data_IF_399207678705
#
_entry.id   IF_399207678705
#
_cell.length_a   1.000
_cell.length_b   1.000
_cell.length_c   1.000
_cell.angle_alpha   90.00
_cell.angle_beta   90.00
_cell.angle_gamma   90.00
#
_symmetry.space_group_name_H-M   'P 1'
#
loop_
_entity.id
_entity.type
_entity.pdbx_description
1 polymer ?
#
# COMPACT_ATOMS: atom_id res chain seq x y z
N UNK A 1 -84.17 62.64 -35.83
CA UNK A 1 -84.89 62.81 -37.09
C UNK A 1 -84.13 60.92 -37.55
N UNK A 2 -85.04 60.73 -37.18
CA UNK A 2 -85.72 59.14 -38.17
C UNK A 2 -84.78 57.93 -38.65
N UNK A 3 -85.06 56.88 -38.22
CA UNK A 3 -85.42 55.61 -39.09
C UNK A 3 -84.58 55.14 -39.38
N UNK A 4 -84.67 53.45 -39.43
CA UNK A 4 -85.25 52.40 -39.43
C UNK A 4 -84.94 51.22 -38.86
N UNK A 5 -85.80 51.00 -37.83
CA UNK A 5 -85.87 49.23 -37.83
C UNK A 5 -85.21 48.09 -39.36
N UNK A 6 -84.72 47.02 -39.05
CA UNK A 6 -85.16 45.74 -39.39
C UNK A 6 -84.60 44.54 -38.97
N UNK A 7 -85.55 43.69 -37.78
CA UNK A 7 -85.41 42.48 -37.33
C UNK A 7 -85.25 41.53 -38.94
N UNK A 8 -84.48 40.29 -38.27
CA UNK A 8 -84.99 39.15 -39.34
C UNK A 8 -84.30 38.07 -38.24
N UNK A 9 -85.26 37.39 -38.06
CA UNK A 9 -85.24 35.72 -37.19
C UNK A 9 -84.52 35.02 -37.49
N UNK A 10 -83.74 33.68 -36.49
CA UNK A 10 -83.99 32.61 -36.66
C UNK A 10 -82.96 31.61 -37.15
N UNK A 11 -82.23 30.96 -36.09
CA UNK A 11 -82.54 29.62 -36.30
C UNK A 11 -81.19 29.06 -35.15
N UNK A 12 -81.89 28.51 -33.90
CA UNK A 12 -81.23 27.61 -33.41
C UNK A 12 -81.04 26.55 -34.26
N UNK A 13 -79.35 26.18 -34.01
CA UNK A 13 -79.26 25.02 -34.34
C UNK A 13 -78.21 24.79 -33.05
N UNK A 14 -78.79 23.52 -32.52
CA UNK A 14 -78.35 22.59 -31.51
C UNK A 14 -77.13 21.85 -31.90
N UNK A 15 -76.32 21.92 -31.54
CA UNK A 15 -75.18 21.23 -31.46
C UNK A 15 -74.58 20.51 -30.14
N UNK A 16 -74.89 19.29 -30.52
CA UNK A 16 -74.34 18.32 -29.61
C UNK A 16 -73.01 18.28 -29.45
N UNK A 17 -72.45 18.75 -28.11
CA UNK A 17 -71.16 18.62 -27.64
C UNK A 17 -70.74 17.52 -27.22
N UNK A 18 -70.20 16.67 -28.17
CA UNK A 18 -69.21 15.07 -27.78
C UNK A 18 -67.96 15.69 -26.90
N UNK A 19 -68.01 15.35 -25.80
CA UNK A 19 -66.97 16.31 -24.92
C UNK A 19 -65.74 15.26 -24.74
N UNK A 20 -65.11 15.77 -25.30
CA UNK A 20 -63.80 15.16 -25.31
C UNK A 20 -62.86 15.05 -24.00
N UNK A 21 -63.17 13.91 -23.26
CA UNK A 21 -62.87 13.73 -22.01
C UNK A 21 -61.17 13.57 -22.47
N UNK A 22 -60.59 14.67 -21.60
CA UNK A 22 -58.74 14.82 -21.73
C UNK A 22 -58.41 13.78 -20.91
N UNK A 23 -57.90 12.77 -21.41
CA UNK A 23 -57.08 11.55 -20.80
C UNK A 23 -56.04 12.41 -19.75
N UNK A 24 -55.59 12.21 -18.57
CA UNK A 24 -54.79 12.95 -17.47
C UNK A 24 -53.78 11.63 -18.00
N UNK A 25 -52.56 12.41 -18.43
CA UNK A 25 -51.48 11.87 -18.46
C UNK A 25 -50.45 11.70 -17.26
N UNK A 26 -51.19 10.71 -16.27
CA UNK A 26 -50.20 10.44 -14.99
C UNK A 26 -48.56 10.34 -15.65
N UNK A 27 -48.17 10.95 -15.51
CA UNK A 27 -46.47 11.53 -15.45
C UNK A 27 -45.95 10.57 -14.14
N UNK A 28 -45.36 9.24 -15.28
CA UNK A 28 -44.40 8.24 -14.49
C UNK A 28 -43.49 8.60 -13.58
N UNK A 29 -44.20 8.23 -12.48
CA UNK A 29 -42.26 9.51 -10.95
C UNK A 29 -40.97 8.30 -12.00
N UNK A 30 -40.04 9.30 -11.72
CA UNK A 30 -38.91 8.76 -12.46
C UNK A 30 -38.08 7.78 -12.07
N UNK A 31 -38.41 6.53 -12.73
CA UNK A 31 -38.05 5.48 -12.32
C UNK A 31 -36.19 5.77 -11.85
N UNK A 32 -35.89 5.72 -10.51
CA UNK A 32 -34.62 5.53 -10.05
C UNK A 32 -34.00 4.81 -10.61
N UNK A 33 -32.84 5.65 -11.13
CA UNK A 33 -31.73 4.38 -11.49
C UNK A 33 -31.28 3.66 -10.98
N UNK A 34 -30.55 2.00 -11.49
CA UNK A 34 -30.29 1.48 -10.03
C UNK A 34 -28.32 1.92 -9.63
N UNK A 35 -28.92 2.28 -8.13
CA UNK A 35 -27.56 2.52 -7.19
C UNK A 35 -26.49 1.82 -7.48
N UNK A 36 -25.66 2.21 -8.17
CA UNK A 36 -24.38 1.30 -8.00
C UNK A 36 -24.36 0.85 -6.65
N UNK A 37 -24.05 -0.44 -6.41
CA UNK A 37 -23.69 -0.93 -5.35
C UNK A 37 -22.88 -0.73 -4.66
N UNK A 38 -22.33 -0.16 -3.89
CA UNK A 38 -22.04 0.20 -2.93
C UNK A 38 -20.42 -0.23 -2.60
N UNK A 39 -19.26 -0.26 -2.61
CA UNK A 39 -18.32 -0.67 -2.61
C UNK A 39 -18.08 -1.61 -0.99
N UNK A 40 -17.76 -2.65 -1.06
CA UNK A 40 -17.67 -3.94 0.10
C UNK A 40 -16.44 -3.08 0.58
N UNK A 41 -16.36 -3.14 2.22
CA UNK A 41 -15.46 -2.45 2.87
C UNK A 41 -14.05 -3.53 2.73
N UNK A 42 -13.10 -3.14 2.90
CA UNK A 42 -11.70 -4.29 3.12
C UNK A 42 -11.01 -3.53 4.74
N UNK A 43 -10.23 -5.16 4.85
CA UNK A 43 -9.46 -4.74 5.82
C UNK A 43 -8.33 -3.90 5.98
N UNK A 44 -7.95 -3.73 4.94
CA UNK A 44 -6.73 -3.10 4.38
C UNK A 44 -6.54 -2.83 2.33
N UNK A 45 -6.34 -2.02 2.01
CA UNK A 45 -5.84 -2.23 0.73
C UNK A 45 -4.88 -3.84 0.32
N UNK A 46 -4.74 -3.75 -0.72
CA UNK A 46 -4.19 -4.74 -0.92
C UNK A 46 -2.99 -5.13 -1.79
N UNK A 47 -1.93 -5.50 -1.21
CA UNK A 47 -0.31 -5.57 -1.58
C UNK A 47 0.10 -6.94 -2.03
N UNK A 48 0.59 -7.20 -2.85
CA UNK A 48 0.84 -8.44 -3.19
C UNK A 48 2.03 -8.93 -2.46
N UNK A 49 1.87 -10.22 -1.89
CA UNK A 49 3.28 -10.75 -1.20
C UNK A 49 4.05 -10.94 -1.66
N UNK A 50 5.46 -10.74 -1.61
CA UNK A 50 7.29 -11.48 -1.72
C UNK A 50 6.90 -12.96 -2.24
N UNK A 51 7.40 -13.04 -3.00
CA UNK A 51 7.80 -14.72 -3.11
C UNK A 51 8.65 -15.37 -1.99
N UNK A 52 7.83 -16.74 -1.91
CA UNK A 52 8.17 -17.28 -0.46
C UNK A 52 9.83 -17.46 -0.36
N UNK A 53 10.29 -17.52 0.88
CA UNK A 53 11.70 -17.89 1.13
C UNK A 53 11.70 -18.81 0.99
N UNK A 54 12.75 -20.28 0.22
CA UNK A 54 12.60 -21.54 0.87
C UNK A 54 14.59 -21.89 1.04
N UNK A 55 14.99 -21.40 0.59
CA UNK A 55 16.81 -21.92 0.32
C UNK A 55 17.27 -20.45 -0.07
N UNK A 56 18.68 -20.66 0.20
CA UNK A 56 19.89 -19.70 -0.11
C UNK A 56 20.02 -18.75 -1.22
N UNK A 57 19.34 -19.36 -2.20
CA UNK A 57 19.18 -19.07 -4.05
C UNK A 57 18.05 -17.59 -3.99
N UNK A 58 17.33 -17.74 -2.93
CA UNK A 58 15.91 -17.21 -3.00
C UNK A 58 16.38 -15.87 -2.35
N UNK A 59 15.84 -14.67 -2.88
CA UNK A 59 15.79 -13.28 -2.22
C UNK A 59 15.17 -12.65 -1.19
N UNK A 60 15.48 -12.31 0.01
CA UNK A 60 14.57 -11.87 0.74
C UNK A 60 14.62 -10.33 0.07
N UNK A 61 13.09 -10.00 0.50
CA UNK A 61 13.05 -8.52 0.13
C UNK A 61 13.02 -7.60 1.41
N UNK A 62 14.03 -6.44 1.75
CA UNK A 62 14.26 -5.97 2.96
C UNK A 62 14.13 -4.77 2.29
N UNK A 63 12.96 -4.15 3.52
CA UNK A 63 12.65 -2.59 3.40
C UNK A 63 13.84 -1.61 4.26
N UNK A 64 14.40 -1.00 3.09
CA UNK A 64 15.16 0.28 3.52
C UNK A 64 14.50 1.45 3.57
N UNK A 65 13.55 1.61 3.72
CA UNK A 65 12.60 2.56 3.88
C UNK A 65 10.93 2.46 4.02
N UNK A 66 10.19 2.26 5.41
CA UNK A 66 8.66 2.53 4.83
C UNK A 66 8.31 3.60 5.00
N UNK A 67 6.81 3.59 4.96
CA UNK A 67 5.95 4.73 5.14
C UNK A 67 6.36 5.77 4.24
N UNK A 68 6.69 5.78 3.65
CA UNK A 68 7.38 7.20 2.07
C UNK A 68 5.84 8.07 1.80
N UNK A 69 5.86 8.62 1.87
CA UNK A 69 4.63 9.78 1.51
C UNK A 69 3.33 9.53 2.45
N UNK A 70 3.45 9.28 3.39
CA UNK A 70 2.37 9.22 4.45
C UNK A 70 1.68 10.24 5.34
N UNK A 71 2.58 11.53 5.21
CA UNK A 71 2.20 12.70 5.53
C UNK A 71 2.46 13.55 4.47
N UNK A 72 1.88 14.69 4.08
CA UNK A 72 2.20 15.63 3.63
C UNK A 72 3.68 16.39 3.54
N UNK A 73 3.91 16.37 4.69
CA UNK A 73 5.22 16.66 4.99
C UNK A 73 6.42 15.40 4.88
N UNK A 74 6.17 14.70 4.18
CA UNK A 74 7.35 13.62 3.73
C UNK A 74 8.38 14.07 3.02
N UNK A 75 9.32 13.73 3.51
CA UNK A 75 10.49 14.08 2.69
C UNK A 75 10.61 13.59 1.30
N UNK A 76 11.17 13.97 0.46
CA UNK A 76 11.58 13.68 -0.58
C UNK A 76 12.13 12.31 -0.79
N UNK A 77 12.23 11.22 -1.42
CA UNK A 77 12.75 9.78 -1.79
C UNK A 77 13.74 10.72 -2.60
N UNK A 78 15.00 10.25 -2.63
CA UNK A 78 16.66 10.85 -3.29
C UNK A 78 17.43 9.59 -3.25
N UNK A 79 17.46 8.73 -4.22
CA UNK A 79 18.14 7.66 -5.02
C UNK A 79 19.46 8.23 -5.63
N UNK A 80 20.68 7.70 -5.24
CA UNK A 80 21.74 8.00 -5.84
C UNK A 80 22.35 6.71 -5.83
N UNK A 81 22.97 6.94 -7.41
CA UNK A 81 23.69 5.58 -7.91
C UNK A 81 25.20 5.36 -7.77
N UNK A 82 25.74 4.58 -6.99
CA UNK A 82 26.81 4.44 -6.64
C UNK A 82 28.16 4.37 -7.91
N UNK A 83 28.15 4.99 -8.57
CA UNK A 83 29.50 5.54 -9.62
C UNK A 83 28.72 4.68 -11.16
N UNK A 84 27.38 5.06 -11.18
CA UNK A 84 26.92 4.43 -12.41
C UNK A 84 25.47 5.15 -12.34
N UNK A 85 24.66 5.55 -13.63
CA UNK A 85 23.13 5.98 -13.29
C UNK A 85 22.44 5.03 -13.43
N UNK A 86 21.16 5.49 -12.14
CA UNK A 86 19.82 4.41 -12.17
C UNK A 86 19.60 4.44 -13.25
N UNK A 87 18.79 3.23 -13.25
CA UNK A 87 17.86 3.27 -14.25
C UNK A 87 16.10 3.37 -13.39
N UNK A 88 15.36 3.54 -13.84
CA UNK A 88 14.00 3.71 -12.62
C UNK A 88 12.96 3.00 -13.96
N UNK A 89 12.09 2.33 -13.58
CA UNK A 89 11.27 1.73 -14.57
C UNK A 89 9.56 1.68 -14.11
N UNK A 90 9.06 2.49 -14.20
CA UNK A 90 7.36 2.45 -13.89
C UNK A 90 6.81 1.04 -14.65
N UNK A 91 5.55 1.17 -13.61
CA UNK A 91 4.84 0.00 -14.20
C UNK A 91 3.71 0.29 -15.66
N UNK A 92 4.23 0.87 -16.12
CA UNK A 92 3.65 1.45 -17.22
C UNK A 92 4.68 1.21 -18.63
N UNK A 93 5.51 0.92 -18.44
CA UNK A 93 7.15 0.44 -19.23
C UNK A 93 7.89 2.06 -19.28
N UNK A 94 7.82 2.74 -18.88
CA UNK A 94 8.54 4.30 -19.14
C UNK A 94 9.75 4.16 -18.28
N UNK A 95 10.48 4.42 -18.76
CA UNK A 95 11.97 4.66 -18.31
C UNK A 95 12.94 6.26 -18.07
N UNK A 96 13.60 5.86 -16.91
CA UNK A 96 14.19 7.44 -16.42
C UNK A 96 15.82 7.10 -16.14
N UNK A 97 16.38 7.66 -16.52
CA UNK A 97 17.67 7.27 -16.02
C UNK A 97 18.68 8.69 -15.60
N UNK A 98 19.02 8.47 -14.55
CA UNK A 98 20.21 9.72 -13.79
C UNK A 98 21.44 9.19 -12.76
N UNK A 99 22.11 9.89 -12.43
CA UNK A 99 23.47 9.53 -11.66
C UNK A 99 22.50 9.66 -9.86
N UNK A 100 21.37 10.87 -10.41
CA UNK A 100 20.36 11.15 -8.98
C UNK A 100 18.71 10.81 -9.21
N UNK A 101 18.25 10.01 -9.04
CA UNK A 101 16.50 10.74 -8.99
C UNK A 101 15.82 11.03 -7.73
N UNK A 102 14.84 12.14 -7.69
CA UNK A 102 13.96 12.69 -6.98
C UNK A 102 12.97 12.28 -6.62
N UNK A 103 11.89 11.65 -5.74
CA UNK A 103 10.54 11.56 -5.88
C UNK A 103 10.25 12.03 -5.15
N UNK A 104 9.26 13.04 -5.23
CA UNK A 104 8.00 13.43 -4.36
C UNK A 104 7.14 12.93 -4.23
N UNK A 105 5.97 13.67 -3.07
CA UNK A 105 4.63 12.59 -3.04
C UNK A 105 3.51 13.45 -3.04
N UNK A 106 2.75 12.93 -4.18
CA UNK A 106 1.28 13.63 -3.91
C UNK A 106 0.55 12.93 -3.70
N UNK A 107 -1.04 13.64 -2.89
CA UNK A 107 -1.91 13.48 -2.61
C UNK A 107 -3.07 13.70 -3.48
N UNK A 108 -3.77 12.53 -4.27
CA UNK A 108 -4.79 12.24 -5.56
C UNK A 108 -6.22 12.06 -4.97
N UNK A 109 -7.04 12.96 -4.71
CA UNK A 109 -8.51 12.35 -4.91
C UNK A 109 -8.69 10.66 -5.63
N UNK A 110 -9.10 9.91 -4.58
CA UNK A 110 -10.17 8.76 -5.67
C UNK A 110 -11.33 9.38 -6.31
N UNK A 111 -11.38 8.68 -7.24
CA UNK A 111 -12.67 8.54 -7.74
C UNK A 111 -14.14 8.19 -6.67
N UNK A 112 -13.96 6.77 -6.26
CA UNK A 112 -14.67 6.03 -5.41
C UNK A 112 -13.50 6.02 -4.29
N UNK A 113 -13.90 5.92 -3.23
CA UNK A 113 -13.51 5.98 -1.39
C UNK A 113 -13.38 4.43 -1.28
N UNK A 114 -12.44 4.43 -0.57
CA UNK A 114 -11.96 2.69 -0.25
C UNK A 114 -12.44 2.21 0.93
N UNK A 115 -13.52 1.86 1.32
CA UNK A 115 -13.94 1.75 2.97
C UNK A 115 -13.37 0.79 3.60
N UNK A 116 -12.71 1.01 4.51
CA UNK A 116 -11.86 -0.01 5.40
C UNK A 116 -12.68 -0.02 7.17
N UNK A 117 -12.61 -1.67 6.94
CA UNK A 117 -13.34 -1.73 8.20
C UNK A 117 -12.51 -3.41 8.44
N UNK A 118 -12.29 -3.25 9.91
CA UNK A 118 -11.96 -4.28 10.71
C UNK A 118 -11.84 -4.43 12.19
N UNK A 119 -11.45 -5.55 13.08
CA UNK A 119 -11.28 -5.57 13.82
C UNK A 119 -9.79 -5.19 14.39
N UNK A 120 -9.21 -4.70 15.72
CA UNK A 120 -7.97 -4.50 15.91
C UNK A 120 -7.54 -4.72 16.83
N UNK A 121 -6.80 -5.88 17.45
CA UNK A 121 -6.32 -5.55 18.71
C UNK A 121 -4.67 -5.38 18.69
N UNK A 122 -4.41 -5.35 19.59
CA UNK A 122 -3.12 -4.30 20.10
C UNK A 122 -3.40 -2.80 20.59
N UNK A 123 -2.37 -2.11 21.00
CA UNK A 123 -0.93 -2.38 20.42
C UNK A 123 -0.19 -3.32 21.23
N UNK A 124 0.65 -4.26 20.60
CA UNK A 124 1.96 -5.07 21.12
C UNK A 124 3.39 -4.65 21.22
N UNK A 125 3.64 -5.22 22.16
CA UNK A 125 5.68 -4.94 22.13
C UNK A 125 6.28 -5.35 21.20
N UNK A 126 5.75 -7.02 20.83
CA UNK A 126 6.78 -7.27 19.43
C UNK A 126 5.69 -7.97 18.37
N UNK A 127 6.06 -8.79 17.65
CA UNK A 127 5.56 -9.04 16.16
C UNK A 127 5.06 -10.11 16.81
N UNK A 128 5.96 -11.19 17.90
CA UNK A 128 5.73 -12.16 18.33
C UNK A 128 4.49 -12.66 19.64
N UNK A 129 4.33 -11.41 20.09
CA UNK A 129 3.15 -10.80 20.80
C UNK A 129 1.94 -10.46 20.51
N UNK A 130 1.90 -10.03 19.01
CA UNK A 130 0.97 -10.04 17.87
C UNK A 130 0.78 -11.40 17.18
N UNK A 131 1.09 -11.79 16.92
CA UNK A 131 1.40 -13.41 16.02
C UNK A 131 0.67 -14.40 17.24
N UNK A 132 1.08 -14.44 18.34
CA UNK A 132 0.27 -15.94 18.89
C UNK A 132 -1.07 -15.44 18.98
N UNK A 133 -1.46 -13.87 19.12
CA UNK A 133 -2.78 -13.47 18.51
C UNK A 133 -3.51 -13.85 17.90
N UNK A 134 -2.98 -13.59 16.68
CA UNK A 134 -2.96 -13.77 14.92
C UNK A 134 -3.48 -15.22 15.02
N UNK A 135 -2.54 -16.02 15.40
CA UNK A 135 -2.47 -17.23 15.85
C UNK A 135 -3.93 -17.97 16.37
N UNK A 136 -4.22 -17.30 17.27
CA UNK A 136 -5.54 -17.99 17.86
C UNK A 136 -6.86 -17.30 17.04
N UNK A 137 -6.76 -16.57 16.41
CA UNK A 137 -7.90 -16.01 15.14
C UNK A 137 -7.69 -17.15 14.26
N UNK A 138 -6.61 -17.39 13.72
CA UNK A 138 -6.65 -18.70 12.72
C UNK A 138 -6.91 -19.54 13.22
N UNK A 139 -6.98 -20.38 14.33
CA UNK A 139 -7.54 -21.17 15.03
C UNK A 139 -8.71 -21.81 15.26
N UNK A 140 -9.43 -20.53 14.91
CA UNK A 140 -11.32 -20.16 14.87
C UNK A 140 -11.14 -20.46 13.67
N UNK A 141 -10.42 -20.21 12.48
CA UNK A 141 -10.89 -20.22 11.15
C UNK A 141 -11.21 -18.78 10.30
N UNK A 142 -10.58 -17.46 11.23
CA UNK A 142 -9.84 -16.31 11.42
C UNK A 142 -9.32 -16.04 10.29
N UNK A 143 -9.38 -15.43 8.99
CA UNK A 143 -8.19 -14.51 8.32
C UNK A 143 -7.59 -13.59 9.76
N UNK A 144 -6.49 -13.54 10.18
CA UNK A 144 -6.16 -12.47 11.15
C UNK A 144 -4.51 -12.31 10.64
N UNK A 145 -4.27 -10.99 10.69
CA UNK A 145 -2.48 -10.40 9.45
C UNK A 145 -2.43 -9.67 11.04
N UNK A 146 -0.92 -10.18 10.60
CA UNK A 146 -0.39 -8.94 11.48
C UNK A 146 0.21 -7.78 11.10
N UNK A 147 0.17 -6.50 11.58
CA UNK A 147 0.58 -5.36 11.12
C UNK A 147 1.42 -4.23 11.94
N UNK A 148 1.95 -3.47 11.27
CA UNK A 148 3.05 -2.88 11.94
C UNK A 148 2.40 -1.32 11.44
N UNK A 149 1.53 -0.65 11.51
CA UNK A 149 0.99 0.82 11.00
C UNK A 149 2.18 1.79 11.72
N UNK A 150 2.33 1.74 13.14
CA UNK A 150 3.02 2.66 14.08
C UNK A 150 3.87 1.71 15.83
N UNK A 151 2.41 0.61 15.48
CA UNK A 151 2.77 -0.12 16.83
C UNK A 151 2.29 -1.60 16.19
N UNK A 152 2.62 -2.89 16.52
CA UNK A 152 2.18 -4.22 16.32
C UNK A 152 1.10 -4.31 16.90
N UNK A 153 0.00 -4.85 15.57
CA UNK A 153 -1.07 -4.94 15.54
C UNK A 153 -1.93 -6.35 15.25
N UNK A 154 -2.87 -6.60 15.35
CA UNK A 154 -3.43 -7.86 14.33
C UNK A 154 -4.77 -7.40 14.08
N UNK A 155 -5.17 -7.55 13.01
CA UNK A 155 -6.00 -7.06 12.24
C UNK A 155 -6.99 -8.04 11.34
N UNK A 156 -8.32 -8.08 11.73
CA UNK A 156 -9.27 -9.60 11.22
C UNK A 156 -10.29 -8.44 10.75
N UNK A 157 -10.98 -9.66 9.97
CA UNK A 157 -12.64 -8.84 9.08
C UNK A 157 -13.24 -8.19 10.13
N UNK A 158 -14.03 -7.22 9.53
CA UNK A 158 -15.06 -6.77 10.72
C UNK A 158 -15.93 -7.71 11.08
N UNK A 159 -16.29 -7.57 12.59
CA UNK A 159 -17.53 -8.90 12.55
C UNK A 159 -17.14 -10.27 12.64
N UNK A 160 -15.66 -10.47 12.72
CA UNK A 160 -14.65 -11.51 12.61
C UNK A 160 -15.76 -12.77 14.35
N UNK A 161 -15.58 -13.35 15.10
CA UNK A 161 -15.93 -14.00 15.77
C UNK A 161 -14.46 -14.01 16.78
N UNK A 162 -14.32 -13.51 17.82
CA UNK A 162 -13.54 -13.38 18.91
C UNK A 162 -13.02 -14.98 19.75
N UNK A 163 -11.65 -14.98 19.75
CA UNK A 163 -11.48 -15.69 20.75
C UNK A 163 -11.51 -15.78 22.25
N UNK A 164 -11.93 -16.27 23.34
CA UNK A 164 -11.84 -15.71 24.38
C UNK A 164 -10.76 -15.19 24.88
N UNK A 165 -11.56 -13.96 25.91
CA UNK A 165 -11.03 -12.79 26.43
C UNK A 165 -9.68 -12.35 25.63
N UNK A 166 -10.22 -11.94 24.28
CA UNK A 166 -9.20 -11.27 23.43
C UNK A 166 -10.21 -9.87 23.36
N UNK A 167 -9.54 -8.45 23.88
CA UNK A 167 -9.87 -7.42 23.51
C UNK A 167 -9.69 -7.11 22.44
N UNK A 168 -10.78 -6.32 21.91
CA UNK A 168 -10.30 -5.44 20.57
C UNK A 168 -11.39 -4.53 20.43
N UNK A 169 -10.66 -3.50 19.12
CA UNK A 169 -11.47 -1.96 18.88
C UNK A 169 -12.41 -2.36 17.25
N UNK A 170 -13.02 -2.18 17.60
CA UNK A 170 -14.17 -2.00 15.90
C UNK A 170 -13.14 -0.65 15.21
N UNK A 171 -12.26 -0.53 14.06
CA UNK A 171 -12.08 0.33 13.32
C UNK A 171 -12.45 0.44 12.44
N UNK A 172 -13.01 1.67 11.69
CA UNK A 172 -13.72 1.74 10.33
C UNK A 172 -13.24 3.25 9.93
N UNK A 173 -12.72 3.39 8.55
CA UNK A 173 -12.11 4.26 7.61
C UNK A 173 -12.19 4.45 6.72
N UNK A 174 -12.06 5.24 5.93
CA UNK A 174 -12.17 5.37 4.38
C UNK A 174 -11.14 5.90 3.61
N UNK A 175 -10.27 5.71 2.34
CA UNK A 175 -9.16 6.18 2.30
C UNK A 175 -9.60 6.79 0.61
N UNK A 176 -9.70 7.98 0.76
CA UNK A 176 -10.43 8.96 -0.14
C UNK A 176 -9.47 9.75 -1.01
N UNK A 177 -8.19 9.58 -0.85
CA UNK A 177 -7.15 9.93 -1.42
C UNK A 177 -5.98 8.86 -1.97
N UNK A 178 -5.41 8.99 -2.71
CA UNK A 178 -4.13 8.00 -3.43
C UNK A 178 -2.78 9.24 -2.78
N UNK A 179 -1.81 8.42 -2.19
CA UNK A 179 0.02 9.13 -2.29
C UNK A 179 0.27 8.73 -3.83
N UNK A 180 0.70 9.38 -4.85
CA UNK A 180 1.58 8.66 -6.09
C UNK A 180 2.91 9.46 -5.78
N UNK A 181 3.79 8.97 -6.99
CA UNK A 181 4.98 9.14 -6.48
C UNK A 181 5.41 10.16 -7.72
N UNK A 182 5.94 11.40 -7.73
CA UNK A 182 6.19 11.91 -8.71
C UNK A 182 6.93 12.14 -8.82
N UNK A 183 8.26 11.53 -10.20
CA UNK A 183 9.77 11.83 -10.53
C UNK A 183 9.98 13.25 -10.85
N UNK A 184 11.20 14.15 -10.19
CA UNK A 184 10.90 15.36 -10.56
C UNK A 184 12.25 15.59 -11.68
N UNK A 185 12.44 16.00 -12.75
CA UNK A 185 12.91 16.30 -13.63
C UNK A 185 13.45 17.79 -14.09
N UNK A 186 14.57 17.93 -14.83
CA UNK A 186 14.46 19.24 -15.49
C UNK A 186 13.11 19.44 -16.40
N UNK A 187 12.43 18.79 -17.19
CA UNK A 187 10.66 19.01 -17.95
C UNK A 187 10.18 19.03 -16.83
N UNK A 188 9.92 18.50 -15.87
CA UNK A 188 8.94 18.62 -14.68
C UNK A 188 8.81 17.55 -13.99
N UNK A 189 7.63 17.39 -13.42
CA UNK A 189 7.31 16.42 -12.12
C UNK A 189 6.39 15.49 -13.12
N UNK A 190 6.88 14.06 -13.51
CA UNK A 190 6.47 12.83 -14.04
C UNK A 190 5.61 12.18 -12.38
N UNK A 191 3.93 11.72 -13.07
CA UNK A 191 3.52 11.02 -11.94
C UNK A 191 3.97 9.38 -12.33
N UNK A 192 4.16 8.92 -11.81
CA UNK A 192 4.79 7.45 -11.61
C UNK A 192 3.99 6.29 -11.18
N UNK A 193 3.96 5.26 -12.00
CA UNK A 193 3.02 3.85 -11.75
C UNK A 193 3.54 3.16 -10.83
N UNK A 194 2.86 2.51 -10.27
CA UNK A 194 3.40 1.48 -9.31
C UNK A 194 3.26 0.23 -9.22
N UNK A 195 4.23 -1.14 -9.14
CA UNK A 195 5.26 -0.78 -8.69
C UNK A 195 6.15 -0.32 -9.68
N UNK A 196 7.44 0.05 -8.91
CA UNK A 196 8.61 0.67 -9.70
C UNK A 196 9.86 -0.06 -9.61
N UNK A 197 10.58 -0.32 -10.43
CA UNK A 197 11.54 -1.13 -10.42
C UNK A 197 13.26 -0.36 -10.02
N UNK A 198 14.15 0.09 -9.89
CA UNK A 198 14.66 0.78 -9.52
C UNK A 198 16.17 -0.18 -9.97
N UNK A 199 17.49 -0.18 -10.95
CA UNK A 199 18.49 -0.96 -11.58
C UNK A 199 19.54 -0.23 -10.88
N UNK A 200 20.31 -0.53 -10.50
CA UNK A 200 21.51 0.48 -10.00
C UNK A 200 22.92 -0.63 -10.17
N UNK A 201 23.19 -0.64 -11.40
CA UNK A 201 24.33 -1.40 -12.17
C UNK A 201 25.37 -1.65 -10.92
N UNK A 202 26.04 -0.16 -10.68
CA UNK A 202 27.02 -0.36 -9.69
C UNK A 202 26.43 -0.29 -7.82
N UNK A 203 25.49 -0.52 -7.53
CA UNK A 203 24.31 -0.20 -6.33
C UNK A 203 24.09 1.28 -6.56
N UNK A 204 23.23 1.04 -5.03
CA UNK A 204 22.94 2.65 -4.88
C UNK A 204 23.24 2.65 -3.21
N UNK A 205 23.73 4.06 -3.30
CA UNK A 205 24.15 4.67 -2.34
C UNK A 205 23.05 5.43 -1.29
N UNK A 206 23.01 4.70 -0.01
CA UNK A 206 22.01 5.02 0.81
C UNK A 206 21.94 4.86 2.42
N UNK A 207 21.64 5.99 3.11
CA UNK A 207 21.93 6.24 4.37
C UNK A 207 23.59 6.17 4.89
N UNK A 208 24.48 6.24 3.83
CA UNK A 208 25.88 6.15 4.24
C UNK A 208 26.20 4.94 3.50
N UNK A 209 25.65 4.26 3.49
CA UNK A 209 26.07 2.40 3.00
C UNK A 209 25.81 2.53 1.26
N UNK A 210 26.34 1.86 0.86
CA UNK A 210 26.19 1.01 -0.43
C UNK A 210 25.47 -0.75 -1.01
N UNK A 211 24.41 -0.37 -1.33
CA UNK A 211 23.46 -1.30 -1.06
C UNK A 211 23.72 -2.05 -2.96
N UNK A 212 23.43 -3.61 -2.90
CA UNK A 212 23.60 -3.86 -4.43
C UNK A 212 22.03 -4.25 -5.65
N UNK A 213 20.99 -4.30 -4.47
CA UNK A 213 20.03 -4.42 -4.99
C UNK A 213 19.58 -5.70 -6.13
N UNK A 214 18.38 -5.99 -6.74
CA UNK A 214 17.76 -4.60 -7.31
C UNK A 214 17.16 -4.24 -6.45
N UNK A 215 16.39 -3.06 -6.49
CA UNK A 215 15.40 -2.25 -6.10
C UNK A 215 14.01 -2.23 -6.51
N UNK A 216 13.12 -1.87 -5.36
CA UNK A 216 11.44 -1.99 -6.08
C UNK A 216 11.05 -0.86 -5.01
N UNK A 217 10.37 0.70 -5.37
CA UNK A 217 9.36 1.13 -4.74
C UNK A 217 7.94 0.38 -4.87
N UNK A 218 6.97 0.52 -4.23
CA UNK A 218 5.77 -0.38 -3.99
C UNK A 218 5.06 0.41 -2.70
N UNK A 219 3.71 0.37 -3.08
CA UNK A 219 2.73 0.42 -2.26
C UNK A 219 2.73 -0.36 -0.67
N UNK A 220 2.42 -0.25 0.12
CA UNK A 220 2.44 -0.95 1.01
C UNK A 220 0.52 -0.74 1.93
N UNK A 221 0.51 -1.42 3.29
CA UNK A 221 -0.99 -2.07 3.53
C UNK A 221 -1.68 -0.34 3.93
N UNK A 222 -0.96 0.60 4.11
CA UNK A 222 -1.25 2.00 4.71
C UNK A 222 -1.45 3.09 3.56
N UNK A 223 -1.32 3.08 2.40
CA UNK A 223 -1.38 3.66 1.21
C UNK A 223 -0.59 4.67 1.08
N UNK A 224 0.71 4.26 1.77
CA UNK A 224 1.91 4.79 1.69
C UNK A 224 3.18 4.13 0.52
N UNK A 225 4.02 4.19 0.41
CA UNK A 225 5.28 3.45 -0.28
C UNK A 225 6.41 3.33 0.71
N UNK A 226 6.76 1.93 0.03
CA UNK A 226 8.39 1.61 0.70
C UNK A 226 9.49 0.52 -0.34
N UNK A 227 10.80 1.78 -0.47
CA UNK A 227 11.67 1.28 -0.73
C UNK A 227 12.38 -0.14 -0.34
N UNK A 228 12.23 -1.44 -1.05
CA UNK A 228 12.82 -2.34 -1.15
C UNK A 228 14.14 -2.72 -1.64
N UNK A 229 15.20 -3.17 -1.52
CA UNK A 229 15.45 -4.52 -1.48
C UNK A 229 15.65 -5.54 -1.82
N UNK A 230 15.74 -6.10 -2.78
CA UNK A 230 15.73 -7.76 -3.17
C UNK A 230 17.11 -8.51 -2.87
N UNK A 231 17.12 -8.42 -1.98
CA UNK A 231 19.25 -9.10 -1.25
C UNK A 231 19.27 -10.31 -1.85
N UNK A 232 19.86 -11.24 -2.27
CA UNK A 232 20.15 -12.94 -1.80
C UNK A 232 20.31 -12.80 -0.55
N UNK A 233 19.70 -13.84 0.27
CA UNK A 233 19.94 -14.51 1.68
C UNK A 233 21.72 -14.08 1.89
N UNK A 234 22.35 -14.83 1.33
CA UNK A 234 24.09 -14.82 1.70
C UNK A 234 24.30 -13.42 2.20
N UNK A 235 24.22 -12.86 0.67
CA UNK A 235 24.81 -11.17 0.87
C UNK A 235 23.61 -10.63 1.95
N UNK A 236 22.82 -10.62 2.32
CA UNK A 236 21.70 -10.10 3.45
C UNK A 236 22.66 -10.59 5.00
N UNK A 237 23.12 -11.90 5.12
CA UNK A 237 23.86 -11.97 6.04
C UNK A 237 25.30 -11.42 6.12
N UNK A 238 25.43 -10.74 5.18
CA UNK A 238 27.29 -10.06 5.37
C UNK A 238 27.12 -9.11 6.00
N UNK A 239 25.23 -8.41 5.47
CA UNK A 239 24.95 -6.51 5.71
C UNK A 239 24.67 -7.00 7.37
N UNK A 240 24.21 -8.09 8.03
CA UNK A 240 23.57 -8.11 9.53
C UNK A 240 24.75 -8.75 10.27
N UNK A 241 25.62 -9.92 10.25
CA UNK A 241 26.23 -10.56 11.29
C UNK A 241 27.42 -9.46 11.64
N UNK A 242 28.25 -8.78 10.75
CA UNK A 242 28.87 -7.54 11.34
C UNK A 242 28.57 -6.49 12.19
N UNK A 243 26.94 -6.24 12.30
CA UNK A 243 26.64 -5.34 12.77
C UNK A 243 25.89 -5.65 14.17
N UNK A 244 25.41 -6.74 14.28
CA UNK A 244 25.39 -7.32 15.38
C UNK A 244 26.09 -7.80 16.84
N UNK A 245 27.44 -8.12 15.95
CA UNK A 245 28.41 -8.81 16.71
C UNK A 245 29.98 -7.92 16.63
N UNK A 246 29.72 -7.21 15.84
CA UNK A 246 31.23 -6.79 15.52
C UNK A 246 31.79 -7.41 14.10
N UNK A 247 32.55 -6.92 13.53
CA UNK A 247 33.35 -7.34 12.28
C UNK A 247 34.31 -7.85 13.22
N UNK A 248 34.94 -7.46 14.18
CA UNK A 248 36.42 -7.50 14.91
C UNK A 248 36.02 -9.19 15.83
N UNK A 249 34.89 -9.69 15.72
CA UNK A 249 34.27 -10.67 16.39
C UNK A 249 35.22 -11.87 16.21
N UNK A 250 35.81 -12.54 16.89
CA UNK A 250 36.49 -14.26 16.61
C UNK A 250 35.66 -14.67 15.64
N UNK A 251 36.51 -15.30 14.39
CA UNK A 251 35.69 -15.99 13.32
C UNK A 251 34.92 -17.33 13.81
N UNK A 252 35.02 -18.35 14.89
CA UNK A 252 34.15 -19.00 14.69
C UNK A 252 32.27 -18.39 15.48
N UNK A 253 32.76 -17.18 16.46
CA UNK A 253 31.63 -16.26 16.84
C UNK A 253 30.94 -15.74 15.70
N UNK A 254 31.48 -15.58 14.60
CA UNK A 254 30.62 -14.74 13.57
C UNK A 254 30.49 -16.31 12.48
N UNK A 255 30.88 -17.16 12.49
CA UNK A 255 30.31 -18.50 11.93
C UNK A 255 28.85 -18.98 12.68
N UNK A 256 29.32 -18.77 14.16
CA UNK A 256 27.91 -18.93 15.16
C UNK A 256 26.57 -18.16 15.06
N UNK A 257 27.17 -16.59 14.65
CA UNK A 257 26.28 -15.64 14.16
C UNK A 257 25.68 -15.96 13.10
N UNK A 258 26.13 -16.19 12.15
CA UNK A 258 25.66 -16.43 10.95
C UNK A 258 24.55 -17.45 10.82
N UNK A 259 24.88 -18.71 11.14
CA UNK A 259 23.96 -19.74 11.22
C UNK A 259 22.83 -19.06 12.48
N UNK A 260 22.93 -18.28 13.33
CA UNK A 260 21.64 -17.78 13.83
C UNK A 260 20.49 -17.37 13.19
N UNK A 261 21.78 -15.94 12.76
CA UNK A 261 20.76 -15.11 11.54
C UNK A 261 19.88 -15.33 10.46
N UNK A 262 20.82 -16.53 9.48
CA UNK A 262 20.16 -17.26 8.81
C UNK A 262 19.02 -18.10 9.18
N UNK A 263 19.24 -18.38 10.16
CA UNK A 263 17.92 -19.61 10.57
C UNK A 263 16.99 -18.54 11.36
N UNK A 264 16.94 -17.58 11.88
CA UNK A 264 15.61 -15.94 12.20
C UNK A 264 15.35 -15.81 11.32
N UNK A 265 16.30 -15.46 10.02
CA UNK A 265 15.39 -14.29 8.91
C UNK A 265 14.94 -15.25 8.00
N UNK A 266 14.95 -16.89 7.70
CA UNK A 266 14.07 -17.66 6.97
C UNK A 266 12.95 -18.15 8.20
N UNK A 267 12.80 -17.91 9.41
CA UNK A 267 11.82 -18.24 10.03
C UNK A 267 11.03 -16.96 10.53
N UNK A 268 11.03 -15.78 10.16
CA UNK A 268 10.98 -14.65 10.26
C UNK A 268 10.36 -14.49 9.07
N UNK A 269 10.29 -14.77 7.86
CA UNK A 269 10.31 -14.09 6.27
C UNK A 269 9.01 -13.51 6.13
N UNK A 270 7.99 -13.97 7.43
CA UNK A 270 6.91 -13.57 6.95
C UNK A 270 6.04 -12.48 7.88
N UNK A 271 6.93 -11.65 8.76
CA UNK A 271 6.73 -11.03 9.27
C UNK A 271 5.85 -9.30 9.00
N UNK A 272 6.40 -9.58 7.45
CA UNK A 272 6.08 -8.02 6.80
C UNK A 272 4.98 -8.11 5.59
N UNK A 273 4.52 -9.58 5.15
CA UNK A 273 3.80 -10.02 4.27
C UNK A 273 2.70 -8.78 3.40
N UNK A 274 1.66 -8.88 4.50
CA UNK A 274 0.94 -7.46 4.52
C UNK A 274 1.38 -6.23 3.71
N UNK A 275 2.65 -5.73 3.98
CA UNK A 275 3.01 -4.55 3.44
C UNK A 275 4.21 -4.85 2.30
N UNK A 276 4.12 -6.08 1.67
CA UNK A 276 4.88 -6.82 0.55
C UNK A 276 6.11 -6.76 0.47
N UNK A 277 6.63 -7.08 1.60
CA UNK A 277 8.11 -7.65 1.63
C UNK A 277 8.02 -8.24 2.78
N UNK A 278 9.39 -8.99 3.37
CA UNK A 278 9.76 -10.03 4.04
C UNK A 278 10.04 -9.45 5.55
N UNK A 279 11.32 -8.81 5.87
CA UNK A 279 12.07 -8.02 7.03
C UNK A 279 12.51 -6.51 6.39
N UNK A 280 12.44 -6.09 7.40
CA UNK A 280 12.54 -4.97 7.73
C UNK A 280 14.18 -4.53 7.89
N UNK A 281 15.03 -3.32 7.92
CA UNK A 281 16.04 -3.11 7.81
C UNK A 281 16.79 -2.57 9.60
N UNK A 282 15.57 -2.42 10.44
CA UNK A 282 16.13 -2.00 11.75
C UNK A 282 16.04 -2.97 12.71
N UNK A 283 15.71 -2.69 13.60
CA UNK A 283 16.06 -3.43 15.22
C UNK A 283 14.59 -4.34 15.73
N UNK A 284 13.54 -4.01 14.90
CA UNK A 284 12.78 -4.72 14.76
C UNK A 284 12.87 -5.91 14.10
N UNK A 285 13.70 -5.86 13.22
CA UNK A 285 14.51 -7.24 12.51
C UNK A 285 15.63 -7.82 13.01
N UNK A 286 16.31 -7.60 12.17
CA UNK A 286 18.20 -7.45 12.09
C UNK A 286 18.67 -6.54 11.80
N UNK A 287 19.65 -5.89 12.28
CA UNK A 287 20.07 -4.21 11.83
C UNK A 287 20.81 -4.88 10.78
N UNK A 288 20.64 -4.40 9.48
CA UNK A 288 20.81 -4.27 8.11
C UNK A 288 21.15 -3.03 6.95
N UNK A 289 22.90 -3.58 7.06
CA UNK A 289 23.49 -2.04 6.64
C UNK A 289 24.76 -2.77 5.66
N UNK A 290 25.12 -1.82 5.12
CA UNK A 290 26.36 -2.36 4.27
C UNK A 290 27.79 -2.71 4.97
N UNK A 291 27.86 -3.96 4.71
CA UNK A 291 29.32 -4.88 5.26
C UNK A 291 30.37 -3.98 5.80
N UNK A 292 30.72 -2.75 4.70
CA UNK A 292 31.72 -2.03 4.71
C UNK A 292 31.68 -0.77 5.68
N UNK A 293 30.52 -0.81 6.26
CA UNK A 293 30.60 0.52 7.15
C UNK A 293 31.09 -0.24 9.06
N UNK A 294 30.42 -1.91 8.71
CA UNK A 294 31.13 -2.35 10.26
C UNK A 294 32.49 -2.76 10.10
N UNK A 295 33.08 -2.50 9.04
CA UNK A 295 34.73 -2.20 9.58
C UNK A 295 34.85 -4.09 8.50
N UNK A 296 36.20 -4.27 7.95
CA UNK A 296 36.28 -5.20 6.94
C UNK A 296 36.31 -6.43 8.18
N UNK A 297 35.63 -7.00 7.96
CA UNK A 297 35.13 -8.34 8.29
C UNK A 297 34.79 -9.16 6.89
N UNK A 298 35.78 -9.99 6.53
CA UNK A 298 35.81 -10.87 5.22
C UNK A 298 34.92 -12.08 6.31
N UNK A 299 33.21 -12.24 6.27
CA UNK A 299 32.93 -13.56 6.83
C UNK A 299 33.51 -14.83 5.77
#
# INVERSE_FOLDING_TARGET
MVVLIRLLSVAVLLWSSTGCRAREIQAEAPVSSPQAPMPVAVTHPFVPPPPPVNGPEDRLWVSLQAHLGRSDQSDPLTLHGAGSPLVLRDASGRDWSGSALTITWRRVPRETPLPLARRVAGPFASFESAERVAKRWREIGVAALVAHPDDWEVWAPKGAPLPDGLAVRDWNDSIDSAVVPVLQTAEGGFTLQGPIRIHAPQGLNWKGGRYAGPFRLQRDAYGSWTLIEQVPLEHYLEGVVPHEIGAGSPRTALQAQTVLARTWALANSHRFLIDGYHLCSDTQCQVYSDPRQAGSAVL
#
